data_IF_394081488182
#
_entry.id   IF_394081488182
#
_cell.length_a   1.000
_cell.length_b   1.000
_cell.length_c   1.000
_cell.angle_alpha   90.00
_cell.angle_beta   90.00
_cell.angle_gamma   90.00
#
_symmetry.space_group_name_H-M   'P 1'
#
loop_
_entity.id
_entity.type
_entity.pdbx_description
1 polymer ?
#
# COMPACT_ATOMS: atom_id res chain seq x y z
N UNK A 1 2.47 -0.91 -16.60
CA UNK A 1 3.18 0.56 -16.43
C UNK A 1 2.60 1.66 -15.58
N UNK A 2 1.24 1.57 -14.94
CA UNK A 2 0.58 2.64 -13.97
C UNK A 2 1.50 3.71 -12.89
N UNK A 3 1.94 2.65 -12.17
CA UNK A 3 3.16 3.46 -11.33
C UNK A 3 4.13 4.25 -11.56
N UNK A 4 4.61 3.74 -12.50
CA UNK A 4 5.85 4.32 -13.58
C UNK A 4 4.64 6.06 -13.89
N UNK A 5 3.86 6.14 -14.45
CA UNK A 5 2.98 7.11 -15.22
C UNK A 5 3.10 7.98 -13.96
N UNK A 6 2.18 7.45 -12.44
CA UNK A 6 1.78 8.12 -11.37
C UNK A 6 2.86 8.89 -11.04
N UNK A 7 3.97 7.91 -10.44
CA UNK A 7 5.05 8.37 -9.40
C UNK A 7 6.70 8.61 -9.76
N UNK A 8 6.66 8.17 -10.96
CA UNK A 8 7.77 8.92 -11.80
C UNK A 8 8.55 7.16 -12.11
N UNK A 9 9.57 7.57 -12.54
CA UNK A 9 10.57 6.73 -12.82
C UNK A 9 10.89 5.47 -12.18
N UNK A 10 11.01 4.36 -12.38
CA UNK A 10 11.76 3.30 -11.59
C UNK A 10 13.04 3.40 -10.88
N UNK A 11 13.16 3.47 -9.53
CA UNK A 11 14.01 3.94 -8.23
C UNK A 11 14.95 3.37 -8.80
N UNK A 12 14.96 1.79 -8.83
CA UNK A 12 16.24 0.99 -8.60
C UNK A 12 16.60 0.68 -9.91
N UNK A 13 18.13 1.21 -10.09
CA UNK A 13 18.62 0.45 -11.26
C UNK A 13 18.94 -0.16 -11.96
N UNK A 14 18.86 -1.53 -10.62
CA UNK A 14 19.54 -2.82 -11.44
C UNK A 14 17.70 -3.79 -11.46
N UNK A 15 16.71 -3.13 -11.48
CA UNK A 15 15.21 -4.45 -12.06
C UNK A 15 14.88 -4.60 -10.30
N UNK A 16 13.64 -5.74 -10.51
CA UNK A 16 12.76 -6.06 -9.35
C UNK A 16 12.77 -7.48 -9.12
N UNK A 17 12.81 -8.00 -8.15
CA UNK A 17 12.72 -9.41 -8.12
C UNK A 17 11.73 -9.77 -7.58
N UNK A 18 10.77 -10.35 -8.17
CA UNK A 18 9.51 -11.38 -7.39
C UNK A 18 9.65 -12.81 -7.11
N UNK A 19 10.49 -13.48 -6.20
CA UNK A 19 10.49 -14.53 -5.54
C UNK A 19 8.93 -15.33 -5.20
N UNK A 20 8.74 -16.23 -6.32
CA UNK A 20 7.49 -16.44 -5.80
C UNK A 20 7.70 -18.09 -4.87
N UNK A 21 7.02 -19.05 -3.65
CA UNK A 21 7.75 -19.83 -3.30
C UNK A 21 6.43 -20.85 -3.34
N UNK A 22 6.91 -22.01 -3.54
CA UNK A 22 5.67 -23.04 -3.18
C UNK A 22 5.84 -23.29 -1.93
N UNK A 23 5.57 -22.71 -0.88
CA UNK A 23 5.17 -22.40 0.47
C UNK A 23 3.65 -21.42 0.46
N UNK A 24 2.70 -21.87 1.75
CA UNK A 24 2.21 -21.05 1.60
C UNK A 24 2.37 -20.11 2.92
N UNK A 25 3.24 -18.54 2.14
CA UNK A 25 3.14 -17.39 3.14
C UNK A 25 1.93 -16.93 3.89
N UNK A 26 1.89 -16.46 4.85
CA UNK A 26 0.40 -16.06 5.35
C UNK A 26 0.97 -14.04 5.39
N UNK A 27 2.38 -14.02 5.40
CA UNK A 27 2.33 -12.45 5.32
C UNK A 27 3.84 -12.19 4.52
N UNK A 28 3.21 -11.66 3.23
CA UNK A 28 4.32 -11.19 2.36
C UNK A 28 5.08 -10.26 3.21
N UNK A 29 6.29 -10.33 3.48
CA UNK A 29 7.64 -9.81 3.92
C UNK A 29 8.57 -8.80 3.23
N UNK A 30 8.51 -7.67 3.03
CA UNK A 30 9.33 -6.85 2.37
C UNK A 30 10.54 -6.87 2.99
N UNK A 31 11.44 -7.23 1.91
CA UNK A 31 12.43 -7.13 1.69
C UNK A 31 13.08 -6.03 0.62
N UNK A 32 13.91 -5.28 0.99
CA UNK A 32 14.13 -4.45 0.04
C UNK A 32 14.99 -4.94 -1.37
N UNK A 33 14.54 -4.58 -2.85
CA UNK A 33 14.47 -5.45 -3.93
C UNK A 33 13.94 -6.87 -4.08
N UNK A 34 13.36 -7.48 -2.89
CA UNK A 34 12.61 -8.57 -3.45
C UNK A 34 11.29 -8.55 -2.36
N UNK A 35 10.39 -9.14 -3.32
CA UNK A 35 8.78 -9.43 -2.86
C UNK A 35 8.57 -10.85 -2.88
N UNK A 36 8.67 -11.42 -1.70
CA UNK A 36 8.57 -13.04 -1.87
C UNK A 36 6.88 -13.05 -1.35
N UNK A 37 6.40 -13.65 -2.60
CA UNK A 37 4.97 -14.75 -2.80
C UNK A 37 4.48 -15.95 -2.46
N UNK A 38 3.94 -16.56 -1.68
CA UNK A 38 3.38 -18.28 -1.93
C UNK A 38 3.28 -18.03 -2.96
N UNK A 39 2.48 -19.33 -4.36
CA UNK A 39 2.13 -20.39 -5.08
C UNK A 39 0.94 -19.70 -4.66
N UNK A 40 -0.15 -20.18 -2.91
CA UNK A 40 -1.55 -19.84 -2.84
C UNK A 40 -1.57 -18.61 -3.26
N UNK A 41 -0.39 -17.74 -3.84
CA UNK A 41 -0.82 -15.79 -4.35
C UNK A 41 -0.92 -15.87 -5.48
N UNK A 42 -1.04 -17.23 -6.32
CA UNK A 42 -1.10 -17.40 -8.02
C UNK A 42 -2.75 -18.07 -7.98
N UNK A 43 -3.56 -17.84 -7.33
CA UNK A 43 -5.02 -18.32 -7.90
C UNK A 43 -5.33 -18.01 -8.78
N UNK A 44 -5.62 -16.34 -9.47
CA UNK A 44 -6.47 -15.86 -9.90
C UNK A 44 -7.13 -14.88 -9.63
N UNK A 45 -7.14 -14.86 -8.55
CA UNK A 45 -7.68 -13.62 -7.70
C UNK A 45 -7.28 -12.11 -7.64
N UNK A 46 -7.63 -11.35 -7.49
CA UNK A 46 -7.43 -9.92 -7.27
C UNK A 46 -6.74 -9.64 -6.33
N UNK A 47 -7.13 -10.74 -4.76
CA UNK A 47 -6.30 -10.23 -3.92
C UNK A 47 -4.85 -10.51 -3.48
N UNK A 48 -4.53 -11.49 -5.06
CA UNK A 48 -3.04 -11.43 -4.84
C UNK A 48 -2.04 -10.32 -5.53
N UNK A 49 -2.75 -9.90 -6.73
CA UNK A 49 -2.74 -8.64 -7.70
C UNK A 49 -2.63 -7.17 -6.82
N UNK A 50 -3.64 -6.70 -5.83
CA UNK A 50 -3.31 -6.11 -4.78
C UNK A 50 -2.80 -6.41 -3.76
N UNK A 51 -1.92 -7.27 -3.91
CA UNK A 51 -0.70 -8.01 -2.81
C UNK A 51 0.49 -7.54 -3.43
N UNK A 52 0.69 -7.52 -4.64
CA UNK A 52 1.91 -7.41 -5.87
C UNK A 52 1.96 -6.02 -5.59
N UNK A 53 0.67 -5.20 -6.03
CA UNK A 53 0.74 -3.81 -6.06
C UNK A 53 0.82 -2.72 -4.49
N UNK A 54 0.80 -3.68 -3.99
CA UNK A 54 1.08 -3.15 -2.41
C UNK A 54 2.62 -3.35 -2.20
N UNK A 55 3.11 -3.88 -2.39
CA UNK A 55 4.85 -4.30 -2.25
C UNK A 55 5.32 -3.93 -3.79
N UNK A 56 5.14 -3.96 -4.62
CA UNK A 56 5.81 -2.73 -5.73
C UNK A 56 5.29 -1.47 -5.49
N UNK A 57 4.74 -0.73 -4.79
CA UNK A 57 4.33 0.37 -4.42
C UNK A 57 5.75 1.66 -3.21
N UNK A 58 5.90 0.08 -2.62
CA UNK A 58 7.30 0.09 -1.44
C UNK A 58 7.76 0.70 -2.25
N UNK A 59 8.46 0.70 -3.46
CA UNK A 59 10.08 0.79 -4.07
C UNK A 59 10.02 2.09 -4.19
N UNK A 60 9.35 2.81 -4.76
CA UNK A 60 8.64 4.43 -4.49
C UNK A 60 8.63 4.75 -2.62
N UNK A 61 7.91 4.21 -2.19
CA UNK A 61 7.49 4.60 -0.67
C UNK A 61 7.77 3.89 0.28
N UNK A 62 8.81 4.45 0.58
CA UNK A 62 9.42 3.20 1.65
C UNK A 62 11.23 2.65 1.49
N UNK A 63 11.90 2.91 0.33
CA UNK A 63 12.54 2.31 -0.17
C UNK A 63 13.65 3.46 -0.41
N UNK A 64 13.05 4.71 -1.37
CA UNK A 64 13.22 5.75 -2.09
C UNK A 64 13.36 6.73 -1.00
N UNK A 65 12.08 6.52 -0.03
CA UNK A 65 11.85 7.74 1.23
C UNK A 65 11.80 6.91 2.21
N UNK A 66 12.35 6.73 3.05
CA UNK A 66 12.48 5.85 4.83
C UNK A 66 12.12 6.69 5.89
N UNK A 67 11.59 6.52 6.26
CA UNK A 67 10.52 7.41 7.50
C UNK A 67 11.73 6.95 8.21
N UNK A 68 12.50 8.64 9.01
CA UNK A 68 13.41 8.59 9.95
C UNK A 68 13.19 8.01 11.83
N UNK A 69 11.98 7.62 11.41
CA UNK A 69 11.39 7.22 12.80
C UNK A 69 10.13 6.79 12.53
N UNK A 70 9.74 5.40 13.23
CA UNK A 70 8.23 5.22 12.74
C UNK A 70 7.47 5.58 13.02
N UNK A 71 7.22 6.36 13.48
CA UNK A 71 6.05 7.62 13.93
C UNK A 71 5.56 7.56 12.94
N UNK A 72 6.14 8.06 11.83
CA UNK A 72 6.17 8.06 9.88
C UNK A 72 5.27 6.69 9.27
N UNK A 73 5.46 5.79 9.79
CA UNK A 73 5.15 4.29 8.97
C UNK A 73 3.94 4.65 8.47
N UNK A 74 3.07 5.20 9.03
CA UNK A 74 1.65 5.70 8.11
C UNK A 74 1.55 6.28 6.65
N UNK A 75 3.09 6.57 6.35
CA UNK A 75 2.97 7.33 5.18
C UNK A 75 3.68 6.08 4.63
N UNK A 76 4.40 5.25 4.59
CA UNK A 76 4.88 4.18 3.44
C UNK A 76 3.96 3.21 3.80
N UNK A 77 2.98 2.94 4.51
CA UNK A 77 1.72 1.88 4.62
C UNK A 77 0.40 2.61 3.50
N UNK A 78 0.22 4.08 4.31
CA UNK A 78 -0.55 4.33 3.46
C UNK A 78 -0.57 4.87 1.71
N UNK A 79 0.71 5.38 1.35
CA UNK A 79 1.28 5.34 0.17
C UNK A 79 0.67 3.67 -0.22
N UNK A 80 1.56 2.70 0.28
CA UNK A 80 0.90 1.47 -0.38
C UNK A 80 -0.18 1.10 -0.65
N UNK A 81 -1.24 1.13 0.39
CA UNK A 81 -2.03 0.90 0.19
C UNK A 81 -3.16 1.60 -0.54
N UNK A 82 -2.79 3.03 -1.26
CA UNK A 82 -3.31 3.84 -1.82
C UNK A 82 -3.33 3.02 -3.52
N UNK A 83 -1.94 3.62 -3.56
CA UNK A 83 -1.45 2.19 -4.85
C UNK A 83 -2.39 1.40 -4.72
N UNK A 84 -2.73 0.31 -4.01
CA UNK A 84 -3.65 -0.69 -4.72
C UNK A 84 -5.15 -0.13 -5.29
N UNK A 85 -5.24 0.77 -4.38
CA UNK A 85 -6.59 1.51 -5.00
C UNK A 85 -6.67 2.06 -6.32
N UNK A 86 -5.59 2.66 -7.07
CA UNK A 86 -5.48 2.94 -8.07
C UNK A 86 -5.28 2.15 -9.12
N UNK A 87 -4.18 0.73 -8.88
CA UNK A 87 -4.25 -0.25 -9.28
C UNK A 87 -5.59 -1.15 -9.67
N UNK A 88 -6.27 -1.20 -8.46
CA UNK A 88 -7.92 -1.65 -8.72
C UNK A 88 -8.65 -0.83 -9.95
N UNK A 89 -8.60 0.61 -9.85
CA UNK A 89 -9.34 1.41 -11.15
C UNK A 89 -8.99 0.96 -11.94
N UNK A 90 -7.38 1.61 -12.27
CA UNK A 90 -6.74 0.96 -13.79
C UNK A 90 -7.35 -0.68 -13.84
N UNK A 91 -6.96 -1.29 -13.26
CA UNK A 91 -7.73 -2.63 -13.71
C UNK A 91 -8.81 -3.31 -13.98
N UNK A 92 -9.77 -2.49 -14.15
CA UNK A 92 -11.57 -2.08 -13.93
C UNK A 92 -12.20 -2.83 -12.62
N UNK A 93 -11.52 -2.96 -11.91
CA UNK A 93 -11.72 -3.31 -10.52
C UNK A 93 -12.69 -1.93 -9.84
N UNK A 94 -12.94 -1.92 -8.18
CA UNK A 94 -13.45 -0.21 -7.70
C UNK A 94 -12.60 0.44 -7.99
N UNK A 95 -13.01 1.32 -7.98
CA UNK A 95 -12.67 3.25 -8.13
C UNK A 95 -11.59 3.44 -6.94
N UNK A 96 -10.71 4.29 -6.89
CA UNK A 96 -10.16 4.68 -5.57
C UNK A 96 -10.83 5.61 -4.84
N UNK A 97 -11.92 6.40 -5.10
CA UNK A 97 -13.11 7.18 -4.62
C UNK A 97 -13.82 5.69 -3.90
N UNK A 98 -14.23 4.44 -4.28
CA UNK A 98 -15.67 3.92 -3.62
C UNK A 98 -14.58 2.64 -2.71
N UNK A 99 -13.46 2.52 -2.80
CA UNK A 99 -12.29 1.90 -2.04
C UNK A 99 -12.41 2.88 -0.67
N UNK A 100 -11.88 4.73 -0.81
CA UNK A 100 -11.79 5.49 0.07
C UNK A 100 -13.33 5.73 0.98
N UNK A 101 -14.32 5.17 0.46
CA UNK A 101 -15.86 5.33 1.19
C UNK A 101 -15.83 4.14 1.70
N UNK A 102 -16.21 3.21 1.20
CA UNK A 102 -15.91 1.79 1.95
C UNK A 102 -15.21 1.92 3.22
N UNK A 103 -13.69 1.97 2.98
CA UNK A 103 -12.85 1.92 4.10
C UNK A 103 -13.28 2.65 5.46
N UNK A 104 -13.33 4.39 4.91
CA UNK A 104 -13.76 5.50 5.84
C UNK A 104 -14.74 5.18 6.78
N UNK A 105 -15.97 4.27 5.96
CA UNK A 105 -17.28 3.72 7.12
C UNK A 105 -16.74 2.95 8.10
N UNK A 106 -15.85 2.05 7.60
CA UNK A 106 -15.18 0.69 8.55
C UNK A 106 -14.44 1.62 9.17
N UNK A 107 -13.45 2.20 9.26
CA UNK A 107 -13.06 3.22 10.09
C UNK A 107 -13.61 3.79 11.18
N UNK A 108 -14.90 4.56 11.07
CA UNK A 108 -16.15 4.92 11.98
C UNK A 108 -16.22 4.25 12.69
N UNK A 109 -16.92 2.91 12.39
CA UNK A 109 -16.98 1.68 13.09
C UNK A 109 -15.80 0.99 14.36
N UNK A 110 -14.84 1.50 13.95
CA UNK A 110 -13.73 0.82 14.82
C UNK A 110 -13.05 1.81 16.10
N UNK A 111 -12.70 1.31 17.06
CA UNK A 111 -11.98 1.97 17.90
C UNK A 111 -11.62 3.11 17.18
N UNK A 112 -11.70 4.74 17.90
CA UNK A 112 -10.66 5.57 17.31
C UNK A 112 -10.02 6.20 18.50
N UNK A 113 -8.82 5.31 18.96
CA UNK A 113 -8.09 4.96 19.98
C UNK A 113 -6.19 5.00 19.51
N UNK A 114 -6.27 4.87 17.91
CA UNK A 114 -4.85 5.42 17.48
C UNK A 114 -4.71 6.60 16.58
N UNK A 115 -3.40 7.16 16.86
CA UNK A 115 -2.93 8.20 16.52
C UNK A 115 -2.12 8.08 15.26
N UNK A 116 -2.72 8.25 14.14
CA UNK A 116 -1.86 7.75 12.82
C UNK A 116 -0.35 8.20 12.70
N UNK A 117 -0.20 9.90 13.37
CA UNK A 117 1.11 10.31 13.07
C UNK A 117 2.34 9.57 14.33
N UNK A 118 1.66 8.63 15.57
CA UNK A 118 2.46 8.14 16.37
C UNK A 118 1.51 6.89 16.87
N UNK A 119 2.12 5.73 16.12
CA UNK A 119 0.61 4.57 16.45
C UNK A 119 1.09 4.14 17.94
N UNK A 120 2.88 4.37 17.96
CA UNK A 120 3.38 3.38 18.96
C UNK A 120 3.96 2.20 18.13
N UNK A 121 4.74 1.26 18.81
CA UNK A 121 5.40 -0.27 18.17
C UNK A 121 3.94 -0.77 18.17
N UNK A 122 2.90 -1.09 18.78
CA UNK A 122 2.08 -2.30 19.00
C UNK A 122 0.93 -1.99 17.80
N UNK A 123 0.60 -0.66 17.51
CA UNK A 123 -0.23 -0.56 16.79
C UNK A 123 0.52 -0.46 15.28
N UNK A 124 1.32 -0.18 15.01
CA UNK A 124 2.19 0.12 13.49
C UNK A 124 2.01 -0.79 12.57
N UNK A 125 1.85 -2.57 12.87
CA UNK A 125 0.59 -2.60 11.79
C UNK A 125 -0.72 -2.96 11.50
N UNK A 126 -1.39 -1.41 12.63
CA UNK A 126 -2.75 -2.01 12.71
C UNK A 126 -3.58 -1.58 11.61
N UNK A 127 -4.43 -2.26 10.76
CA UNK A 127 -5.12 -1.90 9.71
C UNK A 127 -5.72 -0.46 9.48
N UNK A 128 -5.72 0.03 10.35
CA UNK A 128 -6.01 1.52 11.22
C UNK A 128 -5.29 2.57 10.46
N UNK A 129 -3.84 2.37 10.52
CA UNK A 129 -2.84 2.92 9.68
C UNK A 129 -2.54 3.41 8.94
N UNK A 130 -2.85 1.62 7.96
CA UNK A 130 -2.63 1.74 6.80
C UNK A 130 -4.02 2.41 5.75
N UNK A 131 -5.13 2.14 6.34
CA UNK A 131 -6.42 2.71 5.95
C UNK A 131 -6.66 4.03 5.90
N UNK A 132 -6.42 4.68 7.40
CA UNK A 132 -6.23 6.16 7.74
C UNK A 132 -5.02 7.30 6.83
N UNK A 133 -4.16 6.24 6.02
CA UNK A 133 -3.04 7.17 5.70
C UNK A 133 -3.67 7.41 4.17
N UNK A 134 -4.31 5.79 3.53
CA UNK A 134 -4.33 6.08 1.96
C UNK A 134 -6.07 6.69 1.80
N UNK A 135 -6.69 6.65 3.12
CA UNK A 135 -7.44 7.89 2.88
C UNK A 135 -7.18 9.42 2.60
N UNK A 136 -6.38 9.73 3.70
CA UNK A 136 -5.87 11.08 3.56
C UNK A 136 -4.71 11.26 2.09
N UNK A 137 -4.29 10.44 1.79
CA UNK A 137 -3.64 10.61 0.21
C UNK A 137 -5.00 10.79 -0.53
N UNK A 138 -6.10 10.18 -0.71
CA UNK A 138 -6.62 10.08 -1.24
C UNK A 138 -7.77 11.92 -1.21
N UNK A 139 -7.98 12.40 -0.11
CA UNK A 139 -8.50 13.22 -0.09
C UNK A 139 -7.61 14.41 -0.35
N UNK A 140 -6.30 14.73 -0.04
CA UNK A 140 -5.27 15.54 -0.52
C UNK A 140 -5.10 15.54 -2.02
N UNK A 141 -5.04 14.47 -2.68
CA UNK A 141 -5.51 14.49 -4.25
C UNK A 141 -6.45 15.34 -4.62
N UNK A 142 -7.48 14.94 -4.06
CA UNK A 142 -9.12 15.56 -4.50
C UNK A 142 -8.86 16.94 -4.22
N UNK A 143 -8.15 17.53 -3.46
CA UNK A 143 -7.96 18.62 -2.82
C UNK A 143 -6.87 19.47 -3.90
N UNK A 144 -5.83 18.74 -4.21
CA UNK A 144 -4.71 19.68 -5.11
C UNK A 144 -4.90 19.82 -6.58
N UNK A 145 -5.64 18.07 -7.21
CA UNK A 145 -5.59 17.94 -8.39
C UNK A 145 -4.58 17.25 -8.57
N UNK A 146 -4.57 16.58 -10.55
CA UNK A 146 -3.68 16.18 -10.55
C UNK A 146 -2.60 16.16 -11.37
N UNK A 147 -2.47 18.02 -11.14
CA UNK A 147 -1.53 18.38 -12.29
C UNK A 147 -1.79 18.44 -13.69
#
# INVERSE_FOLDING_TARGET
KLFVKLFGPYPLANGYTVVVTDDDLEIPLEAQGISIFGANHCDRTRGSERLIAHELAHQWFGNSVTARRWRDIWLHEGFACYAEWLWSEDSGGYTADQWARHYHQKLLAAPQNLLLADPGPRDMFDDRVYKRGAITLHVLRGMIGDG
#
